data_IF_084710974016
#
_entry.id   IF_084710974016
#
_cell.length_a   1.000
_cell.length_b   1.000
_cell.length_c   1.000
_cell.angle_alpha   90.00
_cell.angle_beta   90.00
_cell.angle_gamma   90.00
#
_symmetry.space_group_name_H-M   'P 1'
#
loop_
_entity.id
_entity.type
_entity.pdbx_description
1 polymer ?
#
# COMPACT_ATOMS: atom_id res chain seq x y z
N UNK A 1 -24.95 -35.70 -17.42
CA UNK A 1 -23.95 -35.71 -17.91
C UNK A 1 -22.21 -35.54 -17.45
N UNK A 2 -21.61 -36.43 -16.78
CA UNK A 2 -20.03 -35.84 -15.96
C UNK A 2 -19.41 -35.38 -16.69
N UNK A 3 -19.24 -33.45 -16.69
CA UNK A 3 -18.18 -33.68 -16.54
C UNK A 3 -16.52 -33.40 -15.87
N UNK A 4 -15.75 -34.38 -16.29
CA UNK A 4 -14.67 -34.41 -15.42
C UNK A 4 -14.11 -33.16 -15.21
N UNK A 5 -14.54 -32.89 -13.54
CA UNK A 5 -14.08 -31.59 -13.06
C UNK A 5 -12.30 -31.21 -13.66
N UNK A 6 -12.18 -30.75 -14.18
CA UNK A 6 -10.96 -30.23 -15.06
C UNK A 6 -10.33 -29.20 -13.48
N UNK A 7 -9.52 -30.41 -12.85
CA UNK A 7 -8.32 -29.19 -11.97
C UNK A 7 -7.23 -28.91 -12.49
N UNK A 8 -6.62 -27.67 -12.24
CA UNK A 8 -5.79 -26.83 -12.60
C UNK A 8 -4.82 -27.04 -11.76
N UNK A 9 -3.30 -27.01 -12.37
CA UNK A 9 -2.53 -26.76 -11.58
C UNK A 9 -2.45 -25.21 -11.11
N UNK A 10 -1.50 -24.79 -10.57
CA UNK A 10 -1.22 -23.37 -9.49
C UNK A 10 -1.10 -22.60 -10.56
N UNK A 11 0.14 -22.72 -11.57
CA UNK A 11 -0.11 -21.74 -12.23
C UNK A 11 -1.05 -21.61 -13.42
N UNK A 12 -2.16 -22.40 -13.87
CA UNK A 12 -3.21 -22.57 -14.37
C UNK A 12 -4.23 -21.75 -14.01
N UNK A 13 -4.42 -21.74 -12.46
CA UNK A 13 -5.46 -21.56 -11.80
C UNK A 13 -5.49 -20.04 -11.95
N UNK A 14 -4.05 -19.64 -11.18
CA UNK A 14 -3.48 -18.40 -10.89
C UNK A 14 -3.86 -17.56 -12.44
N UNK A 15 -3.60 -18.17 -13.10
CA UNK A 15 -3.26 -17.49 -14.94
C UNK A 15 -4.92 -17.56 -15.18
N UNK A 16 -6.31 -18.22 -14.89
CA UNK A 16 -7.65 -17.90 -14.64
C UNK A 16 -8.20 -17.22 -13.97
N UNK A 17 -7.78 -17.01 -13.38
CA UNK A 17 -8.18 -15.79 -11.88
C UNK A 17 -7.33 -14.56 -12.12
N UNK A 18 -6.53 -14.32 -13.00
CA UNK A 18 -5.36 -12.86 -12.93
C UNK A 18 -4.64 -12.73 -11.75
N UNK A 19 -4.28 -13.60 -10.72
CA UNK A 19 -3.47 -13.38 -9.59
C UNK A 19 -1.99 -14.35 -9.92
N UNK A 20 -1.19 -13.95 -9.02
CA UNK A 20 0.22 -14.71 -8.85
C UNK A 20 -0.15 -15.96 -8.19
N UNK A 21 0.45 -17.10 -8.85
CA UNK A 21 0.44 -18.51 -7.69
C UNK A 21 1.20 -18.04 -6.34
N UNK A 22 1.56 -17.11 -5.64
CA UNK A 22 1.85 -16.38 -4.22
C UNK A 22 0.81 -16.38 -3.62
N UNK A 23 0.04 -15.40 -4.40
CA UNK A 23 -1.39 -15.04 -4.02
C UNK A 23 -2.48 -16.59 -3.39
N UNK A 24 -2.39 -17.39 -4.73
CA UNK A 24 -2.95 -18.66 -4.04
C UNK A 24 -2.67 -19.20 -3.20
N UNK A 25 -1.22 -19.26 -2.80
CA UNK A 25 -0.57 -20.34 -1.45
C UNK A 25 -1.14 -19.05 -0.49
N UNK A 26 -0.99 -18.00 -0.23
CA UNK A 26 -1.24 -17.01 0.87
C UNK A 26 -2.91 -17.48 0.86
N UNK A 27 -3.61 -17.69 0.28
CA UNK A 27 -4.90 -17.84 0.12
C UNK A 27 -5.06 -19.23 1.07
N UNK A 28 -4.49 -20.02 0.72
CA UNK A 28 -4.69 -21.70 1.43
C UNK A 28 -3.52 -21.45 2.75
N UNK A 29 -2.56 -20.63 2.94
CA UNK A 29 -1.87 -20.86 4.06
C UNK A 29 -3.11 -19.59 5.23
N UNK A 30 -4.05 -18.94 4.76
CA UNK A 30 -5.10 -18.06 5.41
C UNK A 30 -6.36 -18.85 5.49
N UNK A 31 -6.46 -20.21 5.22
CA UNK A 31 -7.16 -21.05 5.01
C UNK A 31 -9.24 -20.56 4.38
N UNK A 32 -8.61 -19.73 3.51
CA UNK A 32 -9.46 -19.47 2.66
C UNK A 32 -10.01 -19.82 1.35
N UNK A 33 -8.80 -20.87 1.18
CA UNK A 33 -9.22 -21.75 -0.16
C UNK A 33 -8.23 -23.07 0.44
N UNK A 34 -9.38 -24.13 -0.22
CA UNK A 34 -8.53 -25.65 0.60
C UNK A 34 -8.52 -26.10 -0.81
N UNK A 35 -7.25 -26.46 -1.59
CA UNK A 35 -6.79 -26.68 -3.11
C UNK A 35 -6.69 -28.61 -2.68
N UNK A 36 -7.30 -29.00 -3.51
CA UNK A 36 -7.39 -30.64 -3.52
C UNK A 36 -6.04 -30.78 -3.90
N UNK A 37 -4.82 -32.23 -3.96
CA UNK A 37 -4.02 -32.56 -3.87
C UNK A 37 -3.90 -34.04 -4.59
N UNK A 38 -3.11 -33.95 -6.03
CA UNK A 38 -2.86 -35.02 -6.69
C UNK A 38 -2.28 -36.19 -5.77
N UNK A 39 -2.59 -37.34 -6.12
CA UNK A 39 -1.62 -38.57 -5.23
C UNK A 39 -0.21 -37.99 -4.92
N UNK A 40 0.42 -37.44 -6.11
CA UNK A 40 2.19 -36.90 -5.69
C UNK A 40 1.72 -35.41 -5.58
N UNK A 41 1.12 -35.26 -4.07
CA UNK A 41 0.62 -34.55 -3.53
C UNK A 41 0.91 -32.92 -3.87
N UNK A 42 0.66 -32.78 -5.25
CA UNK A 42 0.44 -31.28 -5.49
C UNK A 42 -0.76 -31.05 -5.67
N UNK A 43 -0.88 -29.20 -5.68
CA UNK A 43 -2.00 -28.99 -5.50
C UNK A 43 -3.13 -28.85 -6.33
N UNK A 44 -4.27 -28.96 -6.75
CA UNK A 44 -5.17 -29.12 -7.76
C UNK A 44 -6.48 -28.60 -7.33
N UNK A 45 -6.32 -27.13 -8.24
CA UNK A 45 -7.74 -26.85 -8.24
C UNK A 45 -9.19 -27.37 -9.09
N UNK A 46 -10.04 -27.68 -8.43
CA UNK A 46 -11.13 -27.44 -8.82
C UNK A 46 -12.60 -26.52 -8.83
N UNK A 47 -13.37 -26.68 -9.70
CA UNK A 47 -14.58 -25.90 -10.25
C UNK A 47 -15.12 -25.20 -8.98
N UNK A 48 -14.85 -25.97 -7.55
CA UNK A 48 -15.22 -25.31 -6.26
C UNK A 48 -13.95 -24.18 -5.95
N UNK A 49 -12.44 -24.83 -5.66
CA UNK A 49 -11.47 -24.18 -5.32
C UNK A 49 -11.02 -22.83 -6.34
N UNK A 50 -12.08 -22.99 -7.97
CA UNK A 50 -12.10 -21.57 -8.64
C UNK A 50 -13.21 -21.15 -8.56
N UNK A 51 -14.51 -21.26 -8.08
CA UNK A 51 -15.62 -20.24 -7.84
C UNK A 51 -15.36 -19.67 -6.81
N UNK A 52 -14.30 -19.95 -5.48
CA UNK A 52 -14.25 -19.41 -3.82
C UNK A 52 -12.94 -18.57 -4.89
N UNK A 53 -11.48 -18.53 -5.62
CA UNK A 53 -10.80 -17.55 -5.53
C UNK A 53 -10.89 -16.72 -6.57
N UNK A 54 -12.45 -16.97 -7.61
CA UNK A 54 -12.94 -15.64 -8.33
C UNK A 54 -13.84 -15.07 -6.97
N UNK A 55 -14.42 -15.13 -6.05
CA UNK A 55 -15.09 -14.56 -4.97
C UNK A 55 -14.13 -13.69 -4.10
N UNK A 56 -12.91 -14.17 -4.03
CA UNK A 56 -11.73 -13.58 -3.38
C UNK A 56 -11.32 -12.33 -4.25
N UNK A 57 -10.94 -12.73 -5.31
CA UNK A 57 -10.95 -11.91 -6.16
C UNK A 57 -11.31 -10.24 -6.13
N UNK A 58 -12.97 -11.14 -6.35
CA UNK A 58 -13.96 -10.17 -6.32
C UNK A 58 -13.68 -8.94 -5.44
N UNK A 59 -13.80 -9.75 -3.99
CA UNK A 59 -14.28 -8.76 -2.64
C UNK A 59 -12.76 -7.78 -2.45
N UNK A 60 -11.39 -8.40 -2.79
CA UNK A 60 -10.35 -7.54 -2.62
C UNK A 60 -10.69 -6.69 -3.30
N UNK A 61 -10.91 -6.19 -4.83
CA UNK A 61 -10.75 -5.85 -5.72
C UNK A 61 -11.97 -3.89 -4.88
N UNK A 62 -12.59 -4.86 -3.63
CA UNK A 62 -13.06 -3.28 -3.23
C UNK A 62 -11.81 -2.75 -1.82
N UNK A 63 -10.61 -3.26 -1.95
CA UNK A 63 -10.09 -2.70 -0.63
C UNK A 63 -9.65 -3.25 0.41
N UNK A 64 -10.35 -4.63 0.58
CA UNK A 64 -10.30 -5.58 1.65
C UNK A 64 -8.82 -5.84 1.86
N UNK A 65 -8.41 -6.43 3.39
CA UNK A 65 -7.25 -7.00 3.66
C UNK A 65 -7.96 -8.04 3.82
N UNK A 66 -6.75 -8.80 3.79
CA UNK A 66 -6.94 -10.28 4.39
C UNK A 66 -7.67 -10.96 5.28
N UNK A 67 -7.53 -10.61 6.14
CA UNK A 67 -8.02 -10.52 7.67
C UNK A 67 -9.33 -10.37 7.67
N UNK A 68 -9.93 -8.93 6.94
CA UNK A 68 -11.16 -8.49 6.84
C UNK A 68 -11.86 -9.67 5.94
N UNK A 69 -11.29 -9.77 4.98
CA UNK A 69 -11.95 -10.90 3.65
C UNK A 69 -12.32 -11.91 4.45
N UNK A 70 -11.24 -12.91 5.37
CA UNK A 70 -12.40 -14.03 5.58
C UNK A 70 -12.99 -13.78 6.77
N UNK A 71 -13.44 -12.43 7.50
CA UNK A 71 -14.45 -12.49 8.20
C UNK A 71 -15.40 -12.16 7.40
N UNK A 72 -15.43 -11.65 6.24
CA UNK A 72 -16.80 -11.29 5.15
C UNK A 72 -17.07 -12.56 4.52
N UNK A 73 -16.19 -13.46 3.84
CA UNK A 73 -16.15 -14.70 3.95
C UNK A 73 -16.78 -15.42 4.51
N UNK A 74 -16.83 -15.99 6.53
CA UNK A 74 -17.54 -16.09 7.11
C UNK A 74 -18.87 -15.45 7.27
N UNK A 75 -19.38 -14.67 7.10
CA UNK A 75 -20.47 -13.75 6.67
C UNK A 75 -21.10 -13.06 8.36
N UNK A 76 -19.63 -12.31 8.44
CA UNK A 76 -19.50 -10.72 9.42
C UNK A 76 -20.31 -10.00 8.60
N UNK A 77 -21.84 -9.34 8.96
CA UNK A 77 -22.47 -8.56 8.09
C UNK A 77 -21.51 -6.78 8.54
N UNK A 78 -20.96 -6.47 9.87
CA UNK A 78 -21.01 -6.26 10.09
C UNK A 78 -19.55 -5.05 9.67
N UNK A 79 -18.48 -6.20 9.49
CA UNK A 79 -17.48 -5.74 8.92
C UNK A 79 -18.06 -5.67 6.81
N UNK A 80 -18.91 -6.23 6.07
CA UNK A 80 -18.93 -6.07 5.06
C UNK A 80 -19.62 -4.78 5.06
N UNK A 81 -20.79 -3.96 6.00
CA UNK A 81 -21.39 -3.18 5.86
C UNK A 81 -20.40 -1.55 5.97
N UNK A 82 -19.48 -2.01 6.76
CA UNK A 82 -18.41 -1.05 6.99
C UNK A 82 -17.52 -0.99 5.58
N UNK A 83 -17.16 -1.67 5.21
CA UNK A 83 -16.18 -1.94 3.73
C UNK A 83 -17.22 -0.82 2.83
N UNK A 84 -18.91 -1.54 2.64
CA UNK A 84 -19.10 -0.96 1.46
C UNK A 84 -19.49 0.19 1.98
N UNK A 85 -20.12 0.52 2.77
CA UNK A 85 -19.45 2.25 2.90
C UNK A 85 -18.43 3.31 2.79
N UNK A 86 -17.09 2.55 3.23
CA UNK A 86 -16.18 3.15 2.69
C UNK A 86 -15.75 3.34 1.33
N UNK A 87 -16.11 2.15 0.40
CA UNK A 87 -16.24 2.26 -1.05
C UNK A 87 -17.26 2.79 -1.72
N UNK A 88 -18.64 2.88 -0.79
CA UNK A 88 -20.05 4.31 -1.30
C UNK A 88 -18.90 5.87 -1.34
N UNK A 89 -18.16 6.15 -0.02
CA UNK A 89 -17.23 7.06 0.14
C UNK A 89 -16.40 7.66 -0.89
N UNK A 90 -15.41 6.56 -0.97
CA UNK A 90 -14.68 6.55 -1.97
C UNK A 90 -15.30 7.12 -3.45
N UNK A 91 -16.26 6.21 -3.69
CA UNK A 91 -16.80 6.41 -5.64
C UNK A 91 -17.79 7.47 -5.33
N UNK A 92 -18.40 8.22 -4.31
CA UNK A 92 -19.04 9.45 -4.44
C UNK A 92 -17.76 10.58 -4.03
N UNK A 93 -16.28 10.45 -3.79
CA UNK A 93 -15.35 11.70 -3.84
C UNK A 93 -14.90 11.53 -5.04
N UNK A 94 -14.93 10.07 -6.16
CA UNK A 94 -14.74 10.44 -7.09
C UNK A 94 -15.47 10.85 -8.29
N UNK A 95 -16.87 10.99 -8.39
CA UNK A 95 -17.91 11.58 -8.82
C UNK A 95 -17.76 13.41 -8.87
N UNK A 96 -17.02 13.61 -7.26
CA UNK A 96 -17.06 14.90 -7.31
C UNK A 96 -16.17 15.26 -8.22
N UNK A 97 -14.67 14.76 -8.10
CA UNK A 97 -13.87 14.86 -8.78
C UNK A 97 -13.67 14.97 -10.41
N UNK A 98 -14.62 13.66 -10.76
CA UNK A 98 -15.06 13.87 -11.95
C UNK A 98 -15.50 15.48 -12.33
N UNK A 99 -16.74 15.51 -11.58
CA UNK A 99 -17.33 17.18 -11.45
C UNK A 99 -16.98 18.46 -11.81
N UNK A 100 -15.45 18.26 -10.65
CA UNK A 100 -14.49 18.98 -11.03
C UNK A 100 -13.81 19.43 -12.13
N UNK A 101 -13.21 18.24 -12.08
CA UNK A 101 -13.00 18.15 -13.93
C UNK A 101 -13.57 18.71 -15.10
N UNK A 102 -14.65 18.36 -15.50
CA UNK A 102 -15.79 18.53 -16.20
C UNK A 102 -15.79 20.32 -16.13
N UNK A 103 -16.32 20.51 -14.85
CA UNK A 103 -16.37 22.19 -15.17
C UNK A 103 -15.16 22.91 -15.34
N UNK A 104 -14.04 22.30 -14.79
CA UNK A 104 -12.67 23.28 -15.50
C UNK A 104 -12.53 23.21 -16.63
N UNK A 105 -13.03 21.61 -17.42
CA UNK A 105 -12.62 21.49 -19.11
C UNK A 105 -13.60 22.36 -19.85
N UNK A 106 -15.06 22.87 -18.94
CA UNK A 106 -16.06 23.75 -19.47
C UNK A 106 -15.41 25.20 -19.51
N UNK A 107 -14.90 25.50 -18.24
CA UNK A 107 -14.32 27.02 -18.52
C UNK A 107 -13.32 26.69 -19.29
N UNK A 108 -12.27 26.23 -19.83
CA UNK A 108 -11.20 26.33 -20.48
C UNK A 108 -12.16 26.40 -22.35
N UNK A 109 -13.19 25.65 -22.26
CA UNK A 109 -13.89 25.82 -23.53
C UNK A 109 -14.51 27.00 -23.79
N UNK A 110 -14.81 27.54 -22.65
CA UNK A 110 -15.94 28.61 -22.90
C UNK A 110 -14.90 29.90 -23.46
N UNK A 111 -13.63 30.03 -22.57
CA UNK A 111 -12.47 31.14 -22.63
C UNK A 111 -12.17 30.84 -24.27
N UNK A 112 -12.13 29.81 -25.22
CA UNK A 112 -11.56 29.39 -26.04
C UNK A 112 -12.82 30.05 -27.33
N UNK A 113 -14.06 29.64 -26.86
CA UNK A 113 -15.09 30.31 -27.29
C UNK A 113 -15.51 31.94 -27.96
N UNK A 114 -14.33 32.28 -26.57
CA UNK A 114 -14.50 33.53 -26.34
C UNK A 114 -13.23 34.49 -26.81
N UNK A 115 -12.19 33.34 -27.29
CA UNK A 115 -11.30 33.84 -28.41
C UNK A 115 -10.06 33.95 -27.54
N UNK A 116 -10.06 33.44 -26.01
CA UNK A 116 -9.02 33.48 -25.14
C UNK A 116 -8.42 32.65 -25.06
N UNK A 117 -7.76 32.25 -25.68
CA UNK A 117 -6.47 31.18 -25.61
C UNK A 117 -6.32 30.80 -24.15
N UNK A 118 -6.69 29.80 -23.48
CA UNK A 118 -6.01 29.35 -22.05
C UNK A 118 -4.68 29.11 -21.79
N UNK A 119 -4.50 29.38 -20.48
CA UNK A 119 -2.41 28.63 -20.55
C UNK A 119 -1.91 27.66 -20.60
N UNK A 120 -1.09 27.16 -21.39
CA UNK A 120 -0.80 25.63 -21.31
C UNK A 120 -0.84 25.05 -19.89
N UNK A 121 -0.78 25.59 -18.62
CA UNK A 121 -0.86 25.28 -17.30
C UNK A 121 -2.12 24.71 -16.87
N UNK A 122 -2.75 25.75 -17.31
CA UNK A 122 -4.41 25.51 -17.53
C UNK A 122 -5.05 24.53 -17.57
N UNK A 123 -4.73 24.47 -19.04
CA UNK A 123 -4.97 23.01 -20.08
C UNK A 123 -4.43 21.72 -19.27
N UNK A 124 -3.56 21.55 -18.65
CA UNK A 124 -2.28 20.90 -17.99
C UNK A 124 -3.39 20.30 -16.77
N UNK A 125 -3.69 21.63 -15.94
CA UNK A 125 -4.10 21.16 -14.77
C UNK A 125 -5.63 20.90 -14.65
N UNK A 126 -6.41 21.20 -16.28
CA UNK A 126 -7.91 20.45 -16.40
C UNK A 126 -7.83 18.80 -16.98
N UNK A 127 -6.93 19.02 -17.66
CA UNK A 127 -6.88 17.36 -18.02
C UNK A 127 -6.66 16.31 -16.62
N UNK A 128 -5.20 16.80 -15.94
CA UNK A 128 -4.53 16.31 -14.55
C UNK A 128 -5.35 16.65 -13.09
N UNK A 129 -6.48 15.34 -12.58
CA UNK A 129 -7.56 15.19 -12.04
C UNK A 129 -6.65 15.93 -10.20
N UNK A 130 -4.67 16.09 -10.44
CA UNK A 130 -4.67 16.64 -9.06
C UNK A 130 -3.53 17.24 -9.80
N UNK A 131 -2.89 18.41 -9.29
CA UNK A 131 -1.20 18.75 -9.44
C UNK A 131 -0.21 17.84 -9.03
N UNK A 132 0.64 17.06 -10.09
CA UNK A 132 1.41 16.00 -9.65
C UNK A 132 2.52 16.46 -9.02
N UNK A 133 2.03 16.25 -7.83
CA UNK A 133 3.77 15.93 -7.30
C UNK A 133 4.91 15.71 -7.65
N UNK A 134 5.76 16.48 -7.72
CA UNK A 134 7.25 15.31 -8.57
C UNK A 134 7.97 15.92 -7.49
N UNK A 135 9.05 15.38 -8.18
CA UNK A 135 10.48 14.89 -6.84
C UNK A 135 11.62 14.90 -7.58
N UNK A 136 13.02 15.70 -8.02
CA UNK A 136 13.97 15.71 -8.14
C UNK A 136 15.38 15.65 -7.29
N UNK A 137 15.87 15.05 -7.29
CA UNK A 137 17.28 15.32 -6.79
C UNK A 137 18.27 14.24 -7.13
N UNK A 138 19.88 14.82 -6.54
CA UNK A 138 21.07 13.45 -6.91
C UNK A 138 20.93 12.52 -5.93
N UNK A 139 21.31 11.65 -6.05
CA UNK A 139 21.15 10.40 -4.90
C UNK A 139 22.12 10.38 -3.93
N UNK A 140 22.04 10.27 -2.85
CA UNK A 140 22.93 10.19 -1.89
C UNK A 140 23.81 8.45 -1.99
N UNK A 141 25.00 8.30 -1.09
CA UNK A 141 25.42 7.41 -1.38
C UNK A 141 24.46 6.36 -1.03
N UNK A 142 24.13 4.81 -1.64
CA UNK A 142 25.09 4.12 -2.37
C UNK A 142 25.46 4.63 -3.75
N UNK A 143 24.04 5.36 -4.36
CA UNK A 143 23.94 5.96 -5.91
C UNK A 143 25.04 6.70 -6.68
N UNK A 144 26.05 7.19 -5.68
CA UNK A 144 27.32 8.15 -6.52
C UNK A 144 26.11 9.60 -7.03
N UNK A 145 25.42 9.81 -6.72
CA UNK A 145 25.25 11.22 -6.96
C UNK A 145 23.97 11.03 -8.04
N UNK A 146 24.03 10.53 -9.07
CA UNK A 146 23.13 9.65 -9.73
C UNK A 146 21.54 10.74 -9.77
N UNK A 147 21.19 10.84 -10.97
CA UNK A 147 19.46 11.54 -10.94
C UNK A 147 18.50 10.73 -10.68
N UNK A 148 18.03 11.16 -9.99
CA UNK A 148 16.20 10.83 -9.49
C UNK A 148 15.23 11.52 -9.55
N UNK A 149 14.37 11.19 -10.44
CA UNK A 149 13.19 11.91 -10.63
C UNK A 149 12.41 10.79 -10.32
N UNK A 150 10.89 11.49 -9.53
CA UNK A 150 9.95 10.95 -9.45
C UNK A 150 8.23 11.54 -9.75
N UNK A 151 7.90 11.43 -10.86
CA UNK A 151 6.59 11.42 -11.13
C UNK A 151 5.32 11.00 -10.84
N UNK A 152 4.77 11.56 -11.08
CA UNK A 152 3.17 11.48 -11.06
C UNK A 152 3.30 10.91 -9.07
N UNK A 153 3.26 11.64 -8.64
CA UNK A 153 3.57 10.95 -6.85
C UNK A 153 1.70 10.26 -6.26
N UNK A 154 2.09 9.49 -6.27
CA UNK A 154 0.62 8.55 -5.65
C UNK A 154 0.12 9.34 -4.03
N UNK A 155 -1.20 9.10 -3.57
CA UNK A 155 -1.25 8.79 -2.21
C UNK A 155 -0.89 7.53 -1.41
N UNK A 156 -0.14 6.65 -1.99
CA UNK A 156 0.66 5.47 -1.35
C UNK A 156 2.12 5.57 -2.27
N UNK A 157 2.90 5.21 -1.58
CA UNK A 157 4.24 5.03 -2.45
C UNK A 157 5.10 4.16 -1.15
N UNK A 158 5.19 2.93 -2.19
CA UNK A 158 5.87 2.32 -1.34
C UNK A 158 7.15 1.83 -1.72
N UNK A 159 7.94 2.04 -0.61
CA UNK A 159 9.87 1.73 -0.79
C UNK A 159 10.59 0.29 -0.63
N UNK A 160 10.80 -0.25 -1.86
CA UNK A 160 11.18 -1.85 -1.49
C UNK A 160 12.44 -2.04 -2.01
N UNK A 161 13.23 -2.76 -0.94
CA UNK A 161 14.38 -3.30 -1.76
C UNK A 161 15.27 -3.75 -0.32
N UNK A 162 16.10 -5.17 -0.62
CA UNK A 162 16.36 -5.76 0.38
C UNK A 162 17.16 -5.14 1.54
N UNK A 163 17.96 -5.67 2.33
CA UNK A 163 18.49 -5.11 3.28
C UNK A 163 20.27 -4.32 2.55
N UNK A 164 20.47 -3.76 3.36
CA UNK A 164 21.69 -3.05 2.74
C UNK A 164 21.71 -2.05 1.14
N UNK A 165 20.66 -1.88 0.28
CA UNK A 165 19.85 -1.37 -0.46
C UNK A 165 20.16 0.38 -1.10
N UNK A 166 19.36 0.93 0.43
CA UNK A 166 20.27 2.55 0.65
C UNK A 166 18.42 2.85 0.59
N UNK A 167 17.47 1.94 0.82
CA UNK A 167 16.41 2.60 0.75
C UNK A 167 16.04 3.35 1.81
N UNK A 168 16.24 3.42 2.94
CA UNK A 168 16.09 4.30 4.31
C UNK A 168 16.77 5.99 3.45
N UNK A 169 17.98 5.84 3.16
CA UNK A 169 18.54 7.12 3.11
C UNK A 169 18.00 7.26 1.68
N UNK A 170 16.98 6.73 0.46
CA UNK A 170 16.22 7.55 -0.46
C UNK A 170 15.36 7.84 0.04
N UNK A 171 15.08 7.50 1.40
CA UNK A 171 13.28 8.01 1.92
C UNK A 171 13.61 9.12 2.82
N UNK A 172 15.19 9.44 3.51
CA UNK A 172 14.93 10.53 4.07
C UNK A 172 15.53 11.76 3.10
N UNK A 173 16.30 11.60 1.87
CA UNK A 173 16.64 12.34 0.68
C UNK A 173 15.23 12.70 0.40
N UNK A 174 14.20 11.81 0.34
CA UNK A 174 12.81 12.11 -0.39
C UNK A 174 12.14 13.02 0.68
N UNK A 175 12.29 12.94 2.21
CA UNK A 175 11.82 13.52 3.00
C UNK A 175 12.35 14.94 3.11
N UNK A 176 13.45 15.33 2.56
CA UNK A 176 13.82 16.45 2.46
C UNK A 176 13.41 17.21 1.06
N UNK A 177 13.61 16.76 -0.22
CA UNK A 177 13.11 17.31 -1.31
C UNK A 177 11.61 17.29 -1.64
N UNK A 178 10.86 16.64 -0.41
CA UNK A 178 9.06 17.23 -0.27
C UNK A 178 9.18 18.31 -0.32
N UNK A 179 7.90 19.14 -0.52
CA UNK A 179 7.78 20.36 0.12
C UNK A 179 6.80 19.48 1.61
N UNK A 180 7.43 20.15 2.78
CA UNK A 180 6.65 20.23 3.93
C UNK A 180 6.75 18.53 4.59
N UNK A 181 7.69 17.79 3.72
CA UNK A 181 7.73 16.67 4.58
C UNK A 181 8.89 16.14 5.84
N UNK A 182 8.13 15.14 6.14
CA UNK A 182 9.01 14.49 7.57
C UNK A 182 9.34 13.08 7.29
N UNK A 183 10.66 12.90 8.09
CA UNK A 183 10.72 11.46 7.60
C UNK A 183 10.59 10.81 9.06
N UNK A 184 9.67 9.55 9.32
CA UNK A 184 9.50 8.97 10.99
C UNK A 184 10.11 7.61 10.74
N UNK A 185 11.35 7.51 11.77
CA UNK A 185 12.40 6.15 12.00
C UNK A 185 11.59 5.41 12.40
N UNK A 186 12.59 4.66 12.86
CA UNK A 186 12.53 3.59 13.17
C UNK A 186 12.51 3.86 15.36
N UNK A 187 13.20 4.20 15.71
CA UNK A 187 13.25 5.19 16.97
C UNK A 187 12.16 6.02 17.08
N UNK A 188 10.64 5.94 16.47
CA UNK A 188 9.21 6.66 16.77
C UNK A 188 9.12 5.82 18.07
N UNK A 189 9.26 4.44 18.49
CA UNK A 189 8.67 3.90 19.63
C UNK A 189 9.60 3.33 20.96
N UNK A 190 10.95 3.99 20.45
CA UNK A 190 11.87 3.53 21.38
C UNK A 190 11.96 3.66 23.32
N UNK A 191 10.88 5.01 23.12
CA UNK A 191 10.93 5.40 24.98
C UNK A 191 9.45 4.52 25.17
N UNK A 192 8.53 3.47 24.41
CA UNK A 192 7.68 3.00 24.95
C UNK A 192 6.63 3.94 24.36
N UNK A 193 6.52 4.47 23.34
CA UNK A 193 5.52 5.87 23.08
C UNK A 193 5.42 6.92 24.14
N UNK A 194 6.47 7.34 25.00
CA UNK A 194 6.35 8.26 26.06
C UNK A 194 6.16 10.08 25.77
N UNK A 195 7.49 10.19 24.17
CA UNK A 195 6.95 11.22 23.36
C UNK A 195 5.87 11.96 22.85
N UNK A 196 5.07 10.07 22.47
CA UNK A 196 4.00 10.21 21.45
C UNK A 196 2.60 10.95 22.19
N UNK A 197 2.99 10.02 24.28
CA UNK A 197 1.97 10.37 24.56
C UNK A 197 1.69 11.58 25.12
N UNK A 198 2.78 12.49 25.31
CA UNK A 198 2.80 13.78 25.76
C UNK A 198 2.27 14.64 25.05
N UNK A 199 2.91 13.94 23.54
CA UNK A 199 2.15 15.20 22.50
C UNK A 199 0.58 14.54 22.26
N UNK A 200 -0.03 13.62 22.34
CA UNK A 200 -1.78 13.80 22.29
C UNK A 200 -1.98 14.14 23.64
N UNK A 201 -1.26 14.15 24.63
CA UNK A 201 -1.94 15.09 26.02
C UNK A 201 -2.08 16.43 25.53
N UNK A 202 -1.16 16.82 25.02
CA UNK A 202 -0.95 18.20 24.87
C UNK A 202 -2.08 18.72 23.33
N UNK A 203 -2.34 17.88 22.51
CA UNK A 203 -3.58 18.28 21.87
C UNK A 203 -4.44 17.15 21.60
N UNK A 204 -5.32 17.53 22.59
CA UNK A 204 -6.72 16.81 22.80
C UNK A 204 -7.50 16.23 21.31
N UNK A 205 -7.28 17.06 20.72
CA UNK A 205 -8.16 17.05 18.88
C UNK A 205 -7.42 15.65 17.84
N UNK A 206 -6.44 15.96 18.28
CA UNK A 206 -5.18 14.74 17.99
C UNK A 206 -5.17 13.69 18.30
N UNK A 207 -5.27 13.84 19.77
CA UNK A 207 -5.56 12.94 20.67
C UNK A 207 -7.20 11.56 20.24
N UNK A 208 -7.88 12.60 19.73
CA UNK A 208 -9.32 12.12 19.55
C UNK A 208 -9.39 11.70 18.25
N UNK A 209 -8.23 12.24 17.15
CA UNK A 209 -8.69 11.21 15.82
C UNK A 209 -7.28 9.82 16.06
N UNK A 210 -6.46 10.00 16.83
CA UNK A 210 -5.83 8.92 16.95
C UNK A 210 -6.61 7.55 17.54
N UNK A 211 -7.41 7.87 18.54
CA UNK A 211 -8.46 6.69 19.46
C UNK A 211 -9.31 6.32 18.51
N UNK A 212 -9.47 7.51 17.63
CA UNK A 212 -10.93 6.51 16.51
C UNK A 212 -10.20 6.04 15.78
N UNK A 213 -9.10 6.12 15.34
CA UNK A 213 -7.93 5.23 14.35
C UNK A 213 -7.39 4.17 15.43
N UNK A 214 -7.13 4.12 16.01
CA UNK A 214 -6.89 2.90 16.68
C UNK A 214 -8.54 1.71 17.22
N UNK A 215 -9.47 2.96 17.65
CA UNK A 215 -10.34 1.53 17.44
C UNK A 215 -10.77 1.29 16.73
N UNK A 216 -10.73 1.65 15.32
CA UNK A 216 -11.04 1.01 14.23
C UNK A 216 -9.91 0.07 13.56
N UNK A 217 -9.13 0.16 14.05
CA UNK A 217 -8.11 -0.66 13.50
C UNK A 217 -7.75 -1.84 14.57
N UNK A 218 -8.56 -2.13 15.85
CA UNK A 218 -8.55 -2.93 16.99
C UNK A 218 -10.00 -3.89 16.16
N UNK A 219 -10.59 -3.16 15.98
CA UNK A 219 -12.05 -3.71 15.21
C UNK A 219 -11.54 -4.62 14.03
N UNK A 220 -11.33 -4.61 13.24
CA UNK A 220 -10.03 -4.88 12.41
C UNK A 220 -8.91 -5.79 13.12
N UNK A 221 -9.00 -6.17 14.27
CA UNK A 221 -8.17 -7.58 14.62
C UNK A 221 -6.91 -7.25 14.47
N UNK A 222 -6.21 -5.80 14.61
CA UNK A 222 -5.00 -5.16 15.49
C UNK A 222 -4.96 -5.58 16.99
N UNK A 223 -3.69 -5.38 17.11
CA UNK A 223 -3.19 -5.73 18.41
C UNK A 223 -2.90 -4.08 18.72
N UNK A 224 -3.28 -3.01 20.06
CA UNK A 224 -3.01 -2.60 21.14
C UNK A 224 -1.82 -2.28 21.68
N UNK A 225 -1.05 -1.88 20.87
CA UNK A 225 0.88 -1.59 21.01
C UNK A 225 1.32 -0.69 20.96
N UNK A 226 2.11 -0.02 21.64
CA UNK A 226 3.19 1.48 21.47
C UNK A 226 3.37 1.48 20.60
N UNK A 227 4.14 0.75 19.32
CA UNK A 227 4.73 0.91 17.83
C UNK A 227 2.99 0.83 17.18
N UNK A 228 1.72 0.86 17.39
CA UNK A 228 0.69 1.10 16.65
C UNK A 228 0.46 1.96 17.29
N UNK A 229 0.53 2.78 18.48
CA UNK A 229 -0.18 4.01 19.06
C UNK A 229 0.65 5.82 18.58
N UNK A 230 2.03 4.91 18.33
CA UNK A 230 2.78 5.74 17.77
C UNK A 230 2.65 5.85 16.46
N UNK A 231 2.49 4.98 15.54
CA UNK A 231 2.59 4.69 14.15
C UNK A 231 0.95 5.93 13.97
N UNK A 232 -0.37 5.20 14.02
CA UNK A 232 -1.01 5.86 14.44
C UNK A 232 -0.96 7.69 14.75
N UNK A 233 -0.49 8.35 16.10
CA UNK A 233 0.14 9.11 16.12
C UNK A 233 0.99 10.21 15.02
N UNK A 234 2.13 9.29 14.46
CA UNK A 234 2.44 10.13 12.95
C UNK A 234 0.66 10.09 11.80
N UNK A 235 0.31 9.24 11.70
CA UNK A 235 -0.11 9.22 9.97
C UNK A 235 -1.92 9.85 10.66
N UNK A 236 -2.45 10.64 11.71
CA UNK A 236 -3.20 11.21 12.31
C UNK A 236 -2.51 12.51 12.68
N UNK A 237 -1.96 13.00 12.39
CA UNK A 237 -1.25 14.27 12.86
C UNK A 237 -1.45 15.33 11.77
N UNK A 238 -2.03 16.45 12.47
CA UNK A 238 -2.73 17.87 11.62
C UNK A 238 -1.44 17.90 10.54
N UNK A 239 -2.05 18.31 9.34
CA UNK A 239 -0.88 19.29 8.53
C UNK A 239 -0.88 18.68 7.00
N UNK A 240 -0.38 19.44 6.35
CA UNK A 240 -0.55 19.11 4.98
C UNK A 240 1.50 18.76 4.81
N UNK A 241 1.47 17.95 6.07
CA UNK A 241 3.11 16.88 6.03
C UNK A 241 2.94 15.86 4.97
N UNK A 242 4.18 16.07 4.63
CA UNK A 242 4.41 14.42 3.77
C UNK A 242 4.89 13.40 4.57
N UNK A 243 4.61 12.12 5.29
CA UNK A 243 4.96 11.53 6.28
C UNK A 243 5.79 10.63 5.00
N UNK A 244 6.91 10.67 5.91
CA UNK A 244 7.77 9.56 5.20
C UNK A 244 8.15 8.36 5.98
N UNK A 245 7.93 7.14 6.23
CA UNK A 245 7.72 6.06 7.32
C UNK A 245 8.57 5.09 7.41
N UNK A 246 10.32 5.17 8.07
CA UNK A 246 10.62 4.14 7.75
C UNK A 246 10.44 2.49 8.50
N UNK A 247 10.09 1.47 7.69
CA UNK A 247 9.42 0.40 7.78
C UNK A 247 8.41 0.55 8.96
N UNK A 248 7.08 0.59 7.54
CA UNK A 248 5.78 0.68 8.08
C UNK A 248 5.50 -0.65 9.11
N UNK A 249 6.02 -1.46 9.29
CA UNK A 249 5.97 -2.78 9.85
C UNK A 249 6.58 -2.51 11.26
N UNK A 250 7.36 -1.71 11.66
CA UNK A 250 8.10 -2.12 12.92
C UNK A 250 7.26 -2.14 13.72
N UNK A 251 7.64 -2.76 14.51
CA UNK A 251 6.85 -3.30 15.81
C UNK A 251 5.23 -3.61 15.39
N UNK A 252 5.21 -4.29 14.38
CA UNK A 252 3.95 -4.40 14.47
C UNK A 252 3.73 -6.22 13.87
N UNK A 253 2.26 -6.52 14.82
CA UNK A 253 2.24 -8.63 14.45
C UNK A 253 1.58 -8.43 12.93
N UNK A 254 0.91 -9.24 12.33
CA UNK A 254 0.66 -9.80 11.16
C UNK A 254 -0.93 -9.04 10.99
N UNK A 255 -1.86 -8.84 12.27
CA UNK A 255 -2.84 -8.57 11.95
C UNK A 255 -3.39 -7.35 11.53
N UNK A 256 -1.83 -6.36 12.84
CA UNK A 256 -2.12 -4.91 12.79
C UNK A 256 -1.66 -4.29 11.59
N UNK A 257 -0.38 -4.63 10.80
CA UNK A 257 0.13 -4.84 9.51
C UNK A 257 -1.22 -4.55 8.83
N UNK A 258 -2.05 -5.54 8.53
CA UNK A 258 -3.15 -6.20 7.80
C UNK A 258 -4.34 -4.86 7.98
N UNK A 259 -4.62 -4.74 8.85
CA UNK A 259 -5.19 -3.70 9.06
C UNK A 259 -5.41 -1.76 8.95
N UNK A 260 -3.52 -1.42 9.22
CA UNK A 260 -2.95 -0.39 8.83
C UNK A 260 -3.26 -0.34 7.28
N UNK A 261 -2.88 -1.61 6.56
CA UNK A 261 -2.79 -1.06 4.74
C UNK A 261 -3.80 -1.05 4.86
N UNK A 262 -4.93 -2.00 5.20
CA UNK A 262 -6.65 -1.69 4.39
C UNK A 262 -6.79 -0.59 4.97
N UNK A 263 -6.72 0.30 5.90
CA UNK A 263 -7.39 1.84 6.51
C UNK A 263 -6.21 2.64 5.27
N UNK A 264 -5.30 2.52 5.45
CA UNK A 264 -4.16 3.44 4.06
C UNK A 264 -5.07 3.00 2.93
N UNK A 265 -5.24 2.05 2.46
CA UNK A 265 -5.57 2.05 0.56
C UNK A 265 -7.25 2.90 0.83
N UNK A 266 -8.32 3.16 2.36
CA UNK A 266 -9.26 3.38 2.40
C UNK A 266 -9.35 5.23 2.50
N UNK A 267 -8.11 5.79 2.21
CA UNK A 267 -7.68 7.26 2.17
C UNK A 267 -8.27 8.45 1.62
N UNK A 268 -8.59 7.14 0.23
CA UNK A 268 -9.14 7.59 -0.71
C UNK A 268 -8.01 9.07 -2.02
N UNK A 269 -9.00 9.02 -3.54
CA UNK A 269 -7.88 9.19 -4.00
C UNK A 269 -7.89 10.91 -4.06
N UNK A 270 -8.15 11.36 -2.82
CA UNK A 270 -7.97 13.19 -2.11
C UNK A 270 -6.88 12.82 -1.03
N UNK A 271 -6.32 12.00 -0.39
CA UNK A 271 -5.38 12.00 0.43
C UNK A 271 -4.14 12.37 0.29
N UNK A 272 -3.38 13.12 1.28
CA UNK A 272 -1.86 13.52 1.22
C UNK A 272 -1.76 12.45 0.61
N UNK A 273 -0.37 12.38 0.40
CA UNK A 273 0.69 11.39 -0.25
C UNK A 273 1.55 10.94 1.07
N UNK A 274 1.69 9.55 0.80
CA UNK A 274 2.31 8.86 2.11
C UNK A 274 3.56 8.03 1.47
N UNK A 275 4.68 8.20 1.86
CA UNK A 275 5.94 7.18 1.75
C UNK A 275 6.25 6.13 2.88
N UNK A 276 6.41 5.19 2.80
CA UNK A 276 6.64 4.34 3.63
C UNK A 276 8.05 3.25 2.80
N UNK A 277 8.94 2.52 3.66
CA UNK A 277 9.10 1.55 3.65
C UNK A 277 8.66 0.19 4.36
N UNK A 278 8.63 -1.06 2.92
CA UNK A 278 8.53 -1.95 3.72
C UNK A 278 9.10 -3.38 2.97
N UNK A 279 8.96 -4.13 3.86
CA UNK A 279 9.30 -5.71 2.67
C UNK A 279 8.52 -6.97 3.46
N UNK A 280 7.00 -6.12 3.93
CA UNK A 280 6.22 -7.61 4.57
C UNK A 280 5.52 -7.42 3.49
N UNK A 281 5.42 -9.12 3.19
CA UNK A 281 3.43 -9.64 1.97
C UNK A 281 2.52 -8.90 3.01
N UNK A 282 1.71 -8.87 4.11
CA UNK A 282 0.96 -8.42 5.03
C UNK A 282 0.78 -6.90 4.70
N UNK A 283 1.36 -6.35 4.14
CA UNK A 283 1.15 -4.75 3.79
C UNK A 283 1.36 -4.49 2.14
N UNK A 284 2.61 -4.94 1.81
CA UNK A 284 2.66 -5.07 -0.13
C UNK A 284 2.14 -6.68 -0.88
N UNK A 285 0.70 -6.58 -0.99
CA UNK A 285 0.77 -7.44 -1.92
C UNK A 285 0.29 -6.92 -3.88
N UNK A 286 1.13 -7.59 -4.40
CA UNK A 286 1.30 -6.93 -5.90
C UNK A 286 0.13 -7.77 -6.36
N UNK A 287 -0.67 -8.02 -6.31
CA UNK A 287 -1.77 -8.49 -6.89
C UNK A 287 -3.17 -7.55 -6.18
N UNK A 288 -2.67 -6.54 -5.75
CA UNK A 288 -3.84 -5.67 -4.72
C UNK A 288 -3.19 -4.26 -4.72
N UNK A 289 -2.19 -4.10 -5.77
CA UNK A 289 -1.68 -2.77 -6.02
C UNK A 289 -2.74 -1.72 -6.72
N UNK A 290 -3.61 -1.11 -6.64
CA UNK A 290 -4.16 -0.19 -7.71
C UNK A 290 -3.46 1.21 -8.41
N UNK A 291 -4.49 2.19 -8.70
CA UNK A 291 -3.48 3.41 -9.87
C UNK A 291 -3.33 4.12 -8.73
N UNK A 292 -3.83 3.95 -7.62
CA UNK A 292 -3.48 5.11 -6.46
C UNK A 292 -2.37 4.81 -5.29
N UNK A 293 -1.58 3.63 -5.99
CA UNK A 293 -0.05 3.15 -5.03
C UNK A 293 0.48 3.15 -6.56
N UNK A 294 2.12 3.27 -5.69
CA UNK A 294 3.29 3.54 -6.39
C UNK A 294 4.48 2.56 -5.57
N UNK A 295 5.15 1.87 -6.57
CA UNK A 295 5.91 0.60 -5.76
C UNK A 295 7.48 1.14 -6.39
N UNK A 296 8.52 1.52 -5.55
CA UNK A 296 9.55 2.43 -5.75
C UNK A 296 10.56 1.65 -5.43
N UNK A 297 11.34 0.45 -5.89
CA UNK A 297 12.20 -0.43 -5.99
C UNK A 297 13.53 0.06 -5.84
N UNK A 298 14.53 0.05 -4.47
CA UNK A 298 16.04 0.35 -4.26
C UNK A 298 16.56 -1.07 -4.94
N UNK A 299 17.23 -1.46 -6.08
CA UNK A 299 17.90 -2.94 -6.10
C UNK A 299 18.97 -3.09 -5.58
N UNK A 300 19.44 -4.68 -5.06
CA UNK A 300 20.30 -5.06 -4.62
C UNK A 300 21.95 -4.97 -5.04
N UNK A 301 21.87 -4.54 -6.32
CA UNK A 301 23.38 -3.61 -7.04
C UNK A 301 23.49 -2.29 -6.98
N UNK A 302 22.76 -2.07 -6.16
CA UNK A 302 22.61 -0.07 -6.02
C UNK A 302 22.43 0.79 -7.13
N UNK A 303 21.79 0.09 -8.24
CA UNK A 303 21.59 0.65 -9.19
C UNK A 303 20.24 1.94 -8.80
N UNK A 304 20.35 2.75 -9.62
CA UNK A 304 19.34 3.69 -9.67
C UNK A 304 17.72 3.24 -9.20
N UNK A 305 17.07 3.97 -7.76
CA UNK A 305 16.19 3.64 -8.11
C UNK A 305 14.79 3.63 -9.22
N UNK A 306 13.98 2.50 -8.83
CA UNK A 306 12.89 2.72 -9.93
C UNK A 306 11.75 2.35 -9.45
N UNK A 307 10.45 3.05 -9.95
CA UNK A 307 8.88 2.49 -10.05
C UNK A 307 9.00 1.27 -10.99
N UNK A 308 8.13 0.61 -10.32
CA UNK A 308 7.88 -0.65 -10.47
C UNK A 308 6.48 -0.89 -10.24
N UNK A 309 5.74 -1.29 -12.10
CA UNK A 309 4.41 -1.89 -12.58
C UNK A 309 4.12 -3.23 -11.47
N UNK A 310 3.06 -3.31 -10.91
CA UNK A 310 2.36 -4.42 -10.21
C UNK A 310 2.53 -5.59 -11.12
N UNK A 311 2.87 -5.62 -12.08
CA UNK A 311 2.59 -6.98 -13.20
C UNK A 311 3.69 -8.19 -13.53
N UNK A 312 3.34 -9.32 -13.29
CA UNK A 312 4.22 -10.51 -13.44
C UNK A 312 4.87 -10.33 -14.74
N UNK A 313 6.54 -10.42 -14.88
CA UNK A 313 7.50 -10.09 -16.22
C UNK A 313 7.61 -8.45 -16.56
N UNK A 314 6.96 -7.57 -15.89
CA UNK A 314 7.39 -5.99 -15.70
C UNK A 314 8.94 -5.96 -15.08
N UNK A 315 9.27 -4.94 -15.33
CA UNK A 315 11.31 -4.59 -14.84
C UNK A 315 10.81 -4.15 -13.66
N UNK A 316 11.65 -5.19 -12.76
CA UNK A 316 11.80 -5.03 -11.19
C UNK A 316 10.97 -5.88 -10.44
N UNK A 317 9.77 -6.37 -11.04
CA UNK A 317 8.86 -6.94 -10.29
C UNK A 317 8.60 -8.31 -9.52
N UNK A 318 9.82 -9.37 -10.01
CA UNK A 318 10.59 -9.98 -9.63
C UNK A 318 11.36 -9.94 -8.13
N UNK A 319 12.45 -8.50 -8.30
CA UNK A 319 12.78 -8.01 -7.74
C UNK A 319 12.18 -7.62 -6.29
N UNK A 320 11.02 -7.01 -6.84
CA UNK A 320 9.80 -6.74 -5.08
C UNK A 320 9.65 -7.75 -4.83
N UNK A 321 9.18 -9.05 -5.71
CA UNK A 321 8.49 -9.99 -5.12
C UNK A 321 9.36 -10.79 -4.17
N UNK A 322 10.50 -10.62 -4.75
CA UNK A 322 12.00 -11.64 -3.48
C UNK A 322 11.74 -10.95 -2.33
N UNK A 323 11.84 -9.65 -2.51
CA UNK A 323 11.87 -9.25 -1.39
C UNK A 323 11.21 -8.75 0.23
N UNK A 324 10.04 -9.54 -0.73
CA UNK A 324 8.25 -9.51 0.36
C UNK A 324 8.67 -10.95 0.65
N UNK A 325 8.27 -10.92 2.35
CA UNK A 325 8.21 -12.52 2.80
C UNK A 325 7.16 -11.94 3.99
N UNK A 326 6.58 -12.98 4.94
CA UNK A 326 5.16 -13.02 5.53
C UNK A 326 6.23 -12.52 6.73
N UNK A 327 5.12 -11.58 8.07
CA UNK A 327 5.86 -11.11 8.91
C UNK A 327 6.50 -12.79 9.95
N UNK A 328 6.09 -13.80 10.07
CA UNK A 328 6.51 -14.74 10.35
C UNK A 328 7.89 -15.28 9.98
N UNK A 329 8.21 -15.07 8.85
CA UNK A 329 9.66 -15.08 8.34
C UNK A 329 10.42 -14.08 8.46
N UNK A 330 10.07 -13.22 8.77
CA UNK A 330 10.82 -11.61 8.74
C UNK A 330 10.99 -11.50 10.41
N UNK A 331 10.21 -12.11 10.96
CA UNK A 331 10.58 -11.89 12.84
C UNK A 331 12.05 -12.52 13.35
N UNK A 332 11.96 -13.80 11.95
CA UNK A 332 13.05 -15.00 12.41
C UNK A 332 14.78 -14.69 11.67
N UNK A 333 14.51 -13.53 10.84
CA UNK A 333 15.50 -12.46 10.27
C UNK A 333 15.47 -11.24 10.86
N UNK A 334 14.86 -10.57 11.79
CA UNK A 334 14.84 -9.24 12.55
C UNK A 334 16.23 -9.40 13.18
N UNK A 335 17.10 -7.92 13.24
CA UNK A 335 18.29 -8.39 14.11
C UNK A 335 19.49 -9.32 13.20
N UNK A 336 19.81 -10.02 12.24
CA UNK A 336 20.69 -10.31 11.12
C UNK A 336 21.04 -8.91 10.60
N UNK A 337 21.61 -7.95 11.67
CA UNK A 337 22.29 -7.12 10.25
C UNK A 337 23.56 -7.27 9.66
N UNK A 338 23.59 -7.34 8.26
CA UNK A 338 24.10 -6.93 7.54
C UNK A 338 25.55 -6.44 7.94
N UNK A 339 26.17 -6.70 8.71
CA UNK A 339 28.20 -6.04 8.93
C UNK A 339 28.41 -6.19 8.04
N UNK A 340 28.94 -5.47 7.04
CA UNK A 340 30.20 -5.16 6.57
C UNK A 340 31.26 -3.95 7.05
N UNK A 341 32.55 -4.45 7.11
CA UNK A 341 33.18 -3.39 8.03
C UNK A 341 33.40 -2.53 6.99
N UNK A 342 33.74 -1.42 7.13
CA UNK A 342 33.72 -0.31 6.74
C UNK A 342 35.56 -0.45 5.56
#
# INVERSE_FOLDING_TARGET
MNAAARFLSPSEAARQLGISAKALRLYEERGLIAPSRTPAGWRAYGPAEMARGAEIVALRALGLGIGELARVLSGDAAVLDRVLAAHEATLEARVRQCGDSIARVRALRADLGGGKMPAAREIIGAVRARPAIAVAFDLPWPWGGERFELRDVKPLNYIVGPLGSGKTRLAQRLAEALPNASFVGLDRAADGGAAVRARLDADPAHKARVDASLAAHLADGAVETPALTTLLAELEADGDAIPVIDMLEHGLDAASQEAVIAQLRRRGPQAQPLFFLTRSSAILDLDAVGDDEAIILCPANHSVPVCVTPVPGAVGYEAVATCLASPQVRARTEGMIAWRPA
#
